data_IF_398390592705
#
_entry.id   IF_398390592705
#
_cell.length_a   1.000
_cell.length_b   1.000
_cell.length_c   1.000
_cell.angle_alpha   90.00
_cell.angle_beta   90.00
_cell.angle_gamma   90.00
#
_symmetry.space_group_name_H-M   'P 1'
#
loop_
_entity.id
_entity.type
_entity.pdbx_description
1 polymer ?
#
# COMPACT_ATOMS: atom_id res chain seq x y z
N UNK A 1 -16.58 11.85 -13.18
CA UNK A 1 -16.39 10.41 -12.17
C UNK A 1 -15.12 10.71 -11.33
N UNK A 2 -15.82 10.89 -9.90
CA UNK A 2 -14.35 10.91 -8.98
C UNK A 2 -13.74 9.44 -9.25
N UNK A 3 -12.51 9.26 -9.15
CA UNK A 3 -11.44 8.04 -8.72
C UNK A 3 -11.00 8.58 -7.70
N UNK A 4 -11.10 7.79 -6.75
CA UNK A 4 -10.64 7.83 -5.33
C UNK A 4 -8.96 7.41 -5.31
N UNK A 5 -8.27 7.53 -6.25
CA UNK A 5 -6.93 7.32 -6.17
C UNK A 5 -6.24 8.36 -5.80
N UNK A 6 -6.42 9.81 -5.91
CA UNK A 6 -5.77 11.05 -5.70
C UNK A 6 -6.06 11.71 -4.33
N UNK A 7 -5.31 11.40 -3.22
CA UNK A 7 -5.05 12.18 -2.30
C UNK A 7 -4.71 13.59 -1.89
N UNK A 8 -5.79 14.07 -0.90
CA UNK A 8 -5.55 15.68 -1.06
C UNK A 8 -4.13 15.98 -0.20
N UNK A 9 -3.80 15.37 0.42
CA UNK A 9 -2.86 15.74 1.23
C UNK A 9 -2.16 14.70 1.47
N UNK A 10 -0.72 14.51 1.88
CA UNK A 10 -0.09 13.90 2.38
C UNK A 10 -0.46 12.90 3.76
N UNK A 11 -1.24 13.33 4.20
CA UNK A 11 -1.66 12.77 5.41
C UNK A 11 -3.20 11.58 5.09
N UNK A 12 -4.03 12.17 3.89
CA UNK A 12 -5.03 11.20 3.72
C UNK A 12 -4.23 10.38 2.52
N UNK A 13 -2.75 10.61 2.23
CA UNK A 13 -2.02 9.15 1.06
C UNK A 13 -1.60 8.35 2.76
N UNK A 14 -1.11 8.38 3.84
CA UNK A 14 -0.74 7.94 4.29
C UNK A 14 -1.51 7.09 5.34
N UNK A 15 -3.12 7.55 5.32
CA UNK A 15 -4.39 7.44 6.23
C UNK A 15 -4.63 5.93 5.48
N UNK A 16 -4.95 6.46 3.94
CA UNK A 16 -5.55 5.25 2.75
C UNK A 16 -4.18 4.25 2.33
N UNK A 17 -2.98 4.31 3.00
CA UNK A 17 -1.97 3.61 3.25
C UNK A 17 -2.17 2.63 3.71
N UNK A 18 -1.86 3.05 5.51
CA UNK A 18 -2.46 2.71 7.19
C UNK A 18 -3.39 1.51 6.88
N UNK A 19 -4.97 2.03 6.50
CA UNK A 19 -6.17 1.44 5.84
C UNK A 19 -6.20 0.00 5.25
N UNK A 20 -5.27 0.37 4.07
CA UNK A 20 -5.04 -1.18 2.78
C UNK A 20 -4.30 -1.99 3.60
N UNK A 21 -3.02 -1.31 4.36
CA UNK A 21 -2.25 -2.29 5.11
C UNK A 21 -2.93 -3.45 5.87
N UNK A 22 -3.32 -2.74 6.93
CA UNK A 22 -4.39 -2.82 7.82
C UNK A 22 -5.41 -4.17 7.41
N UNK A 23 -5.92 -4.58 5.96
CA UNK A 23 -6.94 -4.60 4.97
C UNK A 23 -6.11 -5.80 3.98
N UNK A 24 -4.29 -5.73 4.52
CA UNK A 24 -3.66 -7.42 4.03
C UNK A 24 -3.28 -6.97 2.98
N UNK A 25 -3.04 -5.24 2.45
CA UNK A 25 -2.04 -4.91 0.83
C UNK A 25 -0.79 -5.06 1.71
N UNK A 26 0.19 -5.79 1.83
CA UNK A 26 1.73 -5.84 2.29
C UNK A 26 2.18 -5.12 1.83
N UNK A 27 2.35 -5.89 0.05
CA UNK A 27 3.46 -5.52 -1.11
C UNK A 27 3.51 -3.58 -1.49
N UNK A 28 4.35 -3.38 -1.42
CA UNK A 28 4.26 -1.73 -1.89
C UNK A 28 5.10 -0.90 -2.89
N UNK A 29 5.21 -0.37 -3.68
CA UNK A 29 5.58 0.26 -4.85
C UNK A 29 5.59 1.43 -4.91
N UNK A 30 6.84 1.89 -4.32
CA UNK A 30 6.70 3.30 -4.06
C UNK A 30 6.82 4.61 -5.44
N UNK A 31 6.59 5.35 -5.93
CA UNK A 31 6.68 5.69 -7.25
C UNK A 31 6.88 7.14 -7.75
N UNK A 32 8.10 7.68 -7.24
CA UNK A 32 8.43 9.22 -7.61
C UNK A 32 7.49 9.89 -9.14
N UNK A 33 7.21 10.37 -8.74
CA UNK A 33 7.24 10.95 -11.01
C UNK A 33 7.72 12.15 -10.80
N UNK A 34 8.25 12.27 -11.82
CA UNK A 34 9.10 13.30 -12.18
C UNK A 34 8.21 14.80 -12.29
N UNK A 35 8.51 16.00 -11.51
CA UNK A 35 7.61 17.04 -11.54
C UNK A 35 7.52 17.63 -12.76
N UNK A 36 8.83 17.87 -13.74
CA UNK A 36 8.88 18.18 -15.08
C UNK A 36 7.61 17.73 -16.05
N UNK A 37 7.10 16.42 -15.66
CA UNK A 37 6.01 15.61 -16.48
C UNK A 37 4.67 16.01 -15.56
N UNK A 38 4.33 17.12 -14.88
CA UNK A 38 3.24 17.48 -13.81
C UNK A 38 2.12 17.16 -14.86
N UNK A 39 1.88 17.83 -16.10
CA UNK A 39 0.73 17.85 -16.95
C UNK A 39 0.08 16.76 -17.52
N UNK A 40 1.63 15.77 -17.70
CA UNK A 40 0.92 14.29 -18.20
C UNK A 40 0.76 13.40 -17.04
N UNK A 41 0.69 13.98 -15.57
CA UNK A 41 0.37 12.69 -14.16
C UNK A 41 -0.82 12.18 -14.09
N UNK A 42 -1.77 12.60 -15.33
CA UNK A 42 -3.10 11.91 -15.53
C UNK A 42 -2.89 10.64 -16.24
N UNK A 43 -1.94 10.52 -17.50
CA UNK A 43 -1.91 9.80 -18.49
C UNK A 43 -0.82 8.88 -17.91
N UNK A 44 0.27 9.19 -17.21
CA UNK A 44 0.55 8.29 -16.08
C UNK A 44 0.29 7.22 -15.31
N UNK A 45 -0.87 8.14 -14.73
CA UNK A 45 -1.58 7.57 -13.38
C UNK A 45 -2.87 6.29 -14.20
N UNK A 46 -3.14 6.94 -15.61
CA UNK A 46 -4.13 6.23 -16.30
C UNK A 46 -3.45 4.72 -16.78
N UNK A 47 -1.80 4.90 -17.17
CA UNK A 47 -1.04 3.82 -17.73
C UNK A 47 -0.82 2.91 -16.45
N UNK A 48 -0.14 3.44 -15.58
CA UNK A 48 -0.38 2.56 -14.34
C UNK A 48 -1.05 1.82 -13.49
N UNK A 49 -2.46 2.86 -13.60
CA UNK A 49 -3.67 2.04 -13.15
C UNK A 49 -4.14 1.01 -14.16
N UNK A 50 -4.48 0.99 -15.74
CA UNK A 50 -4.55 -0.08 -16.76
C UNK A 50 -3.83 -1.21 -16.33
N UNK A 51 -1.75 -1.18 -16.20
CA UNK A 51 -0.87 -1.59 -16.28
C UNK A 51 -1.57 -2.78 -14.86
N UNK A 52 -1.41 -2.09 -14.00
CA UNK A 52 -1.86 -3.29 -12.63
C UNK A 52 -3.58 -3.54 -12.16
N UNK A 53 -4.49 -3.20 -13.42
CA UNK A 53 -5.88 -3.42 -13.34
C UNK A 53 -6.12 -2.82 -11.50
N UNK A 54 -5.66 -1.25 -11.42
CA UNK A 54 -6.03 -0.99 -10.36
C UNK A 54 -6.86 0.23 -10.17
N UNK A 55 -7.97 -0.17 -11.00
CA UNK A 55 -9.16 0.59 -11.21
C UNK A 55 -10.02 0.38 -9.77
N UNK A 56 -10.37 1.53 -9.17
CA UNK A 56 -11.04 1.35 -7.97
C UNK A 56 -12.61 2.27 -8.76
N UNK A 57 -13.51 1.37 -9.19
CA UNK A 57 -15.00 1.67 -9.68
C UNK A 57 -16.15 1.04 -8.43
N UNK A 58 -16.49 2.56 -7.89
CA UNK A 58 -17.33 2.50 -6.53
C UNK A 58 -18.54 1.85 -7.02
N UNK A 59 -19.21 1.31 -8.26
CA UNK A 59 -20.09 0.35 -8.73
C UNK A 59 -19.75 -1.38 -9.17
N UNK A 60 -18.66 -1.50 -9.55
CA UNK A 60 -18.19 -2.66 -10.15
C UNK A 60 -17.53 -3.77 -8.76
N UNK A 61 -16.58 -3.32 -7.86
CA UNK A 61 -15.88 -4.03 -7.78
C UNK A 61 -15.58 -4.80 -5.81
N UNK A 62 -16.30 -4.50 -4.81
CA UNK A 62 -16.61 -4.98 -3.58
C UNK A 62 -16.83 -6.61 -3.98
N UNK A 63 -18.15 -7.18 -4.56
CA UNK A 63 -17.92 -8.78 -5.03
C UNK A 63 -16.12 -9.03 -5.69
N UNK A 64 -15.85 -8.22 -6.63
CA UNK A 64 -14.73 -9.15 -7.60
C UNK A 64 -13.94 -8.77 -6.84
N UNK A 65 -13.90 -8.06 -5.89
CA UNK A 65 -12.31 -8.07 -4.54
C UNK A 65 -12.20 -9.29 -3.69
N UNK A 66 -13.71 -9.65 -3.15
CA UNK A 66 -13.70 -10.89 -2.71
C UNK A 66 -13.36 -11.97 -3.72
N UNK A 67 -14.44 -12.18 -4.68
CA UNK A 67 -14.35 -13.40 -5.51
C UNK A 67 -12.73 -13.54 -5.84
N UNK A 68 -12.08 -12.46 -6.46
CA UNK A 68 -10.79 -12.77 -6.27
C UNK A 68 -9.65 -13.14 -5.33
N UNK A 69 -10.27 -12.26 -3.93
CA UNK A 69 -9.52 -13.30 -3.14
C UNK A 69 -9.31 -14.43 -2.70
N UNK A 70 -10.79 -14.71 -2.89
CA UNK A 70 -11.65 -16.26 -2.51
C UNK A 70 -10.73 -16.89 -3.74
N UNK A 71 -10.43 -16.45 -4.82
CA UNK A 71 -9.53 -17.26 -5.93
C UNK A 71 -7.87 -16.58 -5.31
N UNK A 72 -7.27 -16.82 -4.19
CA UNK A 72 -6.40 -16.03 -4.52
C UNK A 72 -5.58 -15.62 -5.09
N UNK A 73 -6.21 -14.78 -5.87
CA UNK A 73 -5.50 -13.78 -6.96
C UNK A 73 -5.12 -12.44 -5.85
N UNK A 74 -4.07 -11.70 -6.34
CA UNK A 74 -3.86 -10.54 -6.16
C UNK A 74 -4.54 -9.37 -6.47
N UNK A 75 -5.13 -8.38 -5.17
CA UNK A 75 -5.77 -7.17 -5.67
C UNK A 75 -4.70 -6.11 -5.78
N UNK A 76 -4.94 -5.41 -6.37
CA UNK A 76 -3.84 -3.73 -6.57
C UNK A 76 -5.03 -2.48 -6.58
N UNK A 77 -4.26 -1.75 -5.91
CA UNK A 77 -4.78 -0.44 -5.37
C UNK A 77 -3.22 0.44 -5.72
N UNK A 78 -4.31 1.83 -6.72
CA UNK A 78 -3.28 3.04 -6.90
C UNK A 78 -3.67 3.92 -6.11
N UNK A 79 -2.73 5.26 -5.45
CA UNK A 79 -2.82 5.96 -4.40
C UNK A 79 -2.14 7.16 -4.92
N UNK A 80 -1.72 7.89 -5.21
CA UNK A 80 -1.04 9.27 -5.70
C UNK A 80 -1.44 10.65 -4.83
N UNK A 81 -0.38 11.26 -4.10
CA UNK A 81 -0.57 12.76 -3.91
C UNK A 81 0.81 13.30 -4.28
N UNK A 82 0.91 14.64 -4.95
CA UNK A 82 1.67 15.09 -5.89
C UNK A 82 2.25 14.34 -6.24
N UNK A 83 3.70 14.42 -6.73
CA UNK A 83 4.17 13.60 -7.33
C UNK A 83 5.23 12.31 -6.53
N UNK A 84 4.23 11.82 -5.60
CA UNK A 84 4.13 10.40 -4.86
C UNK A 84 3.37 9.44 -5.69
N UNK A 85 3.16 8.64 -6.17
CA UNK A 85 2.09 7.40 -6.80
C UNK A 85 2.81 6.40 -5.77
N UNK A 86 1.94 5.44 -5.54
CA UNK A 86 2.04 3.90 -5.02
C UNK A 86 1.22 3.39 -4.93
N UNK A 87 2.02 1.94 -5.63
CA UNK A 87 0.96 0.89 -5.72
C UNK A 87 0.80 -0.18 -4.35
N UNK A 88 -0.37 -0.63 -4.18
CA UNK A 88 -0.16 -1.42 -3.03
C UNK A 88 -0.73 -2.87 -3.49
N UNK A 89 -0.20 -3.94 -2.93
CA UNK A 89 -1.48 -4.89 -3.39
C UNK A 89 -1.60 -6.12 -2.14
N UNK A 90 -2.47 -7.02 -2.23
CA UNK A 90 -2.56 -7.99 -1.40
C UNK A 90 -1.74 -9.40 -2.27
N UNK A 91 -1.32 -10.45 -0.75
CA UNK A 91 -0.77 -11.44 -1.22
C UNK A 91 -1.97 -12.67 -2.37
N UNK A 92 -1.30 -12.59 -3.21
CA UNK A 92 -1.99 -13.74 -3.96
C UNK A 92 -1.10 -14.08 -5.76
N UNK A 93 -1.58 -14.52 -6.21
CA UNK A 93 -1.45 -14.67 -7.90
C UNK A 93 -1.78 -13.52 -8.99
N UNK A 94 -0.91 -13.12 -9.12
CA UNK A 94 -0.70 -11.75 -9.91
C UNK A 94 -1.09 -12.92 -11.55
N UNK A 95 -1.95 -11.93 -11.68
CA UNK A 95 -2.26 -12.37 -13.55
C UNK A 95 -2.19 -11.27 -13.96
N UNK A 96 -0.66 -11.38 -15.18
CA UNK A 96 -0.84 -10.31 -16.25
C UNK A 96 -0.84 -10.91 -17.12
N UNK A 97 -2.42 -10.04 -18.07
CA UNK A 97 -2.69 -10.42 -18.91
C UNK A 97 -2.04 -10.05 -19.97
N UNK A 98 -1.12 -10.87 -20.25
CA UNK A 98 -0.63 -10.23 -21.81
C UNK A 98 -1.47 -10.33 -22.67
N UNK A 99 -1.17 -8.92 -23.05
CA UNK A 99 -1.82 -7.70 -24.13
C UNK A 99 -3.35 -7.50 -23.94
N UNK A 100 -3.45 -5.97 -23.36
CA UNK A 100 -4.60 -5.39 -23.24
C UNK A 100 -5.76 -5.40 -22.74
N UNK A 101 -6.24 -4.40 -22.54
CA UNK A 101 -7.83 -4.45 -22.62
C UNK A 101 -8.52 -5.57 -23.37
N UNK A 102 -8.98 -6.07 -22.75
CA UNK A 102 -10.75 -6.79 -23.01
C UNK A 102 -11.70 -6.98 -21.80
N UNK A 103 -12.25 -6.38 -21.69
CA UNK A 103 -14.29 -6.42 -21.47
C UNK A 103 -14.50 -6.80 -22.86
N UNK A 104 -13.90 -8.49 -22.90
CA UNK A 104 -15.33 -8.83 -23.82
C UNK A 104 -16.06 -10.06 -23.55
N UNK A 105 -17.19 -9.21 -23.37
CA UNK A 105 -18.65 -10.09 -23.37
C UNK A 105 -18.35 -10.54 -24.99
N UNK A 106 -18.43 -11.78 -24.87
CA UNK A 106 -18.46 -12.81 -26.14
C UNK A 106 -17.25 -12.99 -26.98
N UNK A 107 -16.97 -14.33 -26.10
CA UNK A 107 -16.21 -15.80 -26.65
C UNK A 107 -15.94 -16.36 -25.22
N UNK A 108 -16.61 -17.72 -24.77
CA UNK A 108 -15.64 -18.21 -24.00
C UNK A 108 -15.10 -19.92 -24.77
N UNK A 109 -14.37 -19.02 -25.26
CA UNK A 109 -13.37 -20.75 -25.06
C UNK A 109 -12.89 -20.56 -24.15
N UNK A 110 -13.29 -21.64 -23.26
CA UNK A 110 -12.35 -22.09 -21.90
C UNK A 110 -11.07 -22.56 -22.20
N UNK A 111 -10.40 -21.38 -21.89
CA UNK A 111 -8.83 -21.73 -21.68
C UNK A 111 -9.28 -22.57 -20.08
N UNK A 112 -8.44 -23.61 -20.39
CA UNK A 112 -8.14 -24.77 -19.11
C UNK A 112 -7.56 -23.71 -18.25
N UNK A 113 -7.94 -23.68 -17.17
CA UNK A 113 -7.52 -23.01 -16.22
C UNK A 113 -6.30 -23.11 -15.68
N UNK A 114 -5.67 -22.13 -16.39
CA UNK A 114 -3.81 -22.08 -16.26
C UNK A 114 -4.07 -21.45 -14.51
N UNK A 115 -3.22 -22.20 -13.64
CA UNK A 115 -2.79 -21.55 -12.53
C UNK A 115 -1.89 -21.13 -12.83
N UNK A 116 -1.61 -19.80 -12.62
CA UNK A 116 -0.57 -18.37 -12.58
C UNK A 116 0.33 -18.23 -11.38
N UNK A 117 1.34 -19.06 -10.76
CA UNK A 117 2.24 -18.77 -9.53
C UNK A 117 3.33 -17.53 -9.80
N UNK A 118 3.29 -17.25 -8.48
CA UNK A 118 4.55 -16.32 -8.25
C UNK A 118 5.94 -17.04 -7.89
N UNK A 119 7.28 -16.63 -8.53
CA UNK A 119 8.69 -17.37 -8.17
C UNK A 119 8.48 -18.01 -6.79
N UNK A 120 8.26 -16.82 -5.39
CA UNK A 120 8.00 -17.45 -4.38
C UNK A 120 7.26 -18.91 -3.92
N UNK A 121 6.13 -18.46 -4.92
CA UNK A 121 4.98 -19.38 -4.82
C UNK A 121 4.98 -20.98 -5.67
N UNK A 122 5.94 -20.89 -6.45
CA UNK A 122 6.28 -21.86 -7.49
C UNK A 122 7.76 -22.77 -6.40
N UNK A 123 8.34 -22.08 -6.07
CA UNK A 123 9.60 -22.38 -5.58
C UNK A 123 9.41 -23.13 -4.14
N UNK A 124 7.60 -23.20 -3.28
CA UNK A 124 7.07 -23.80 -1.69
C UNK A 124 6.47 -24.57 -2.51
N UNK A 125 5.87 -24.87 -3.79
CA UNK A 125 5.48 -26.10 -3.64
C UNK A 125 5.93 -27.13 -4.63
N UNK A 126 6.12 -28.03 -4.22
CA UNK A 126 6.67 -29.13 -4.01
C UNK A 126 6.20 -29.96 -5.18
N UNK A 127 7.45 -30.58 -6.25
CA UNK A 127 6.99 -30.88 -7.72
C UNK A 127 6.72 -30.31 -8.62
N UNK A 128 6.97 -29.00 -9.24
CA UNK A 128 6.70 -28.23 -9.89
C UNK A 128 8.32 -28.13 -10.64
N UNK A 129 8.43 -28.85 -12.01
CA UNK A 129 9.79 -28.31 -12.94
C UNK A 129 10.40 -27.44 -13.28
N UNK A 130 11.46 -27.20 -13.10
CA UNK A 130 11.68 -25.57 -14.15
C UNK A 130 11.54 -25.20 -15.02
N UNK A 131 10.91 -26.30 -15.98
CA UNK A 131 10.21 -26.31 -16.94
C UNK A 131 8.78 -25.24 -16.68
N UNK A 132 8.05 -25.87 -15.68
CA UNK A 132 6.24 -25.70 -15.57
C UNK A 132 6.62 -24.19 -14.99
N UNK A 133 8.04 -23.81 -14.26
CA UNK A 133 8.19 -22.58 -13.70
C UNK A 133 8.07 -21.56 -14.79
N UNK A 134 8.82 -21.46 -15.37
CA UNK A 134 9.21 -21.26 -17.12
C UNK A 134 7.99 -20.22 -17.85
N UNK A 135 7.13 -21.43 -18.02
CA UNK A 135 5.62 -21.27 -18.80
C UNK A 135 4.56 -20.30 -17.59
N UNK A 136 4.52 -20.54 -16.41
CA UNK A 136 3.47 -20.34 -15.63
C UNK A 136 3.68 -19.03 -14.68
N UNK A 137 4.97 -18.81 -14.62
CA UNK A 137 5.83 -17.68 -13.61
C UNK A 137 6.25 -16.68 -14.77
N UNK A 138 5.79 -15.22 -14.21
CA UNK A 138 5.82 -14.05 -14.81
C UNK A 138 7.11 -13.73 -13.57
N UNK A 139 8.08 -13.47 -14.48
CA UNK A 139 9.33 -12.61 -13.47
C UNK A 139 8.63 -11.33 -13.62
N UNK A 140 8.39 -10.74 -12.54
CA UNK A 140 8.06 -9.68 -12.02
C UNK A 140 8.96 -9.14 -11.64
N UNK A 141 10.08 -7.88 -12.45
CA UNK A 141 10.99 -7.19 -11.91
C UNK A 141 10.39 -5.73 -11.24
N UNK A 142 9.25 -6.04 -10.58
CA UNK A 142 8.78 -4.47 -10.06
C UNK A 142 9.34 -4.64 -8.49
N UNK A 143 9.98 -3.65 -7.94
CA UNK A 143 10.39 -3.75 -6.84
C UNK A 143 9.57 -3.54 -5.63
N UNK A 144 8.37 -4.30 -5.51
CA UNK A 144 7.67 -4.22 -4.11
C UNK A 144 8.70 -4.56 -3.10
N UNK A 145 8.31 -4.30 -2.03
CA UNK A 145 8.68 -4.33 -0.85
C UNK A 145 7.43 -4.88 -0.12
N UNK A 146 8.00 -6.08 0.90
CA UNK A 146 7.15 -6.55 1.88
C UNK A 146 7.16 -5.77 3.29
N UNK A 147 6.04 -4.65 3.49
CA UNK A 147 5.98 -4.04 4.50
C UNK A 147 6.17 -4.75 6.02
N UNK A 148 5.83 -5.95 5.67
CA UNK A 148 6.21 -6.30 6.85
C UNK A 148 7.67 -6.93 7.51
N UNK A 149 8.50 -7.09 6.18
CA UNK A 149 9.94 -7.12 6.47
C UNK A 149 10.47 -5.94 6.15
N UNK A 150 10.11 -5.16 5.63
CA UNK A 150 10.99 -3.61 5.12
C UNK A 150 10.11 -2.54 5.34
N UNK A 151 10.43 -1.75 6.23
CA UNK A 151 9.67 -0.63 6.13
C UNK A 151 9.30 0.17 4.78
N UNK A 152 8.36 0.82 4.77
CA UNK A 152 7.66 1.77 3.51
C UNK A 152 8.37 3.19 4.20
N UNK A 153 9.49 3.75 3.42
CA UNK A 153 9.89 5.17 3.24
C UNK A 153 9.50 6.24 2.34
N UNK A 154 8.73 7.13 3.00
CA UNK A 154 8.09 8.24 2.04
C UNK A 154 8.77 9.50 2.36
N UNK A 155 9.54 9.51 1.35
CA UNK A 155 10.16 11.11 1.20
C UNK A 155 9.05 12.29 0.67
N UNK A 156 8.83 12.74 1.35
CA UNK A 156 7.42 13.59 1.18
C UNK A 156 8.24 15.51 0.89
N UNK A 157 9.47 15.90 1.65
CA UNK A 157 10.51 16.18 1.29
C UNK A 157 11.72 16.42 1.29
N UNK A 158 12.40 17.54 1.30
CA UNK A 158 13.77 17.21 1.47
C UNK A 158 14.02 17.31 3.41
N UNK A 159 12.58 17.67 4.39
CA UNK A 159 13.29 17.51 5.44
C UNK A 159 12.26 16.76 5.89
N UNK A 160 11.48 15.91 5.33
CA UNK A 160 10.26 15.16 5.69
C UNK A 160 10.42 13.85 5.08
N UNK A 161 10.41 12.84 6.07
CA UNK A 161 11.03 11.52 5.59
C UNK A 161 9.44 10.73 6.37
N UNK A 162 8.61 9.71 6.04
CA UNK A 162 7.74 8.63 6.65
C UNK A 162 7.61 7.46 6.47
N UNK A 163 8.20 6.91 7.65
CA UNK A 163 8.48 5.59 7.75
C UNK A 163 7.01 4.87 8.17
N UNK A 164 6.96 3.79 7.15
CA UNK A 164 5.64 3.02 7.80
C UNK A 164 6.11 1.79 8.09
N UNK A 165 6.04 1.25 9.15
CA UNK A 165 6.49 0.21 9.94
C UNK A 165 5.49 -0.87 10.33
N UNK A 166 5.18 -2.20 10.31
CA UNK A 166 4.17 -3.17 10.61
C UNK A 166 5.32 -3.47 12.00
N UNK A 167 4.23 -3.06 13.67
CA UNK A 167 4.92 -3.75 14.51
C UNK A 167 4.26 -4.82 14.87
N UNK A 168 4.66 -5.65 15.56
CA UNK A 168 3.98 -6.91 16.36
C UNK A 168 4.34 -6.29 18.23
N UNK A 169 3.45 -5.88 18.38
CA UNK A 169 3.13 -6.06 20.29
C UNK A 169 2.91 -7.01 20.87
N UNK A 170 3.74 -7.82 21.27
CA UNK A 170 3.12 -9.02 22.38
C UNK A 170 2.34 -8.39 23.27
N UNK A 171 1.07 -8.80 23.93
CA UNK A 171 0.44 -8.32 24.93
C UNK A 171 -0.04 -9.84 25.80
N UNK A 172 0.57 -9.31 27.11
CA UNK A 172 0.14 -10.66 28.06
C UNK A 172 -0.65 -10.44 28.98
N UNK A 173 -1.90 -11.05 28.48
CA UNK A 173 -3.08 -10.72 29.59
C UNK A 173 -3.00 -11.99 30.80
N UNK A 174 -3.08 -11.75 31.81
CA UNK A 174 -3.21 -12.30 33.37
C UNK A 174 -4.30 -13.35 33.27
N UNK A 175 -4.12 -14.98 32.96
CA UNK A 175 -5.28 -15.33 33.78
C UNK A 175 -6.02 -15.05 34.56
N UNK A 176 -7.74 -15.07 33.90
CA UNK A 176 -9.03 -14.36 34.39
C UNK A 176 -9.22 -15.55 35.22
N UNK A 177 -9.73 -14.88 36.37
CA UNK A 177 -9.55 -15.92 37.63
C UNK A 177 -11.04 -17.35 37.53
N UNK A 178 -9.94 -18.54 37.41
CA UNK A 178 -11.04 -19.90 37.01
C UNK A 178 -10.05 -20.37 35.79
N UNK A 179 -9.26 -19.56 35.24
CA UNK A 179 -8.56 -20.77 34.08
C UNK A 179 -6.86 -20.90 34.69
N UNK A 180 -7.33 -22.23 33.52
CA UNK A 180 -5.49 -23.02 34.40
C UNK A 180 -4.57 -21.42 33.74
N UNK A 181 -3.71 -21.62 35.32
CA UNK A 181 -2.50 -20.90 34.90
C UNK A 181 -1.48 -20.97 33.83
N UNK A 182 -1.26 -20.18 32.89
CA UNK A 182 -0.84 -20.22 31.59
C UNK A 182 -0.81 -18.57 31.29
N UNK A 183 0.27 -18.38 30.67
CA UNK A 183 0.38 -16.98 29.57
C UNK A 183 -0.08 -17.16 28.26
N UNK A 184 -1.50 -16.28 28.62
CA UNK A 184 -1.99 -16.07 26.97
C UNK A 184 -1.57 -14.86 26.26
N UNK A 185 -0.79 -15.32 25.37
CA UNK A 185 -0.01 -14.38 24.57
C UNK A 185 -0.60 -14.01 23.24
N UNK A 186 -1.03 -12.43 23.38
CA UNK A 186 -1.61 -12.09 22.22
C UNK A 186 -0.88 -11.23 21.45
N UNK A 187 -0.94 -11.79 20.23
CA UNK A 187 0.18 -10.69 18.68
C UNK A 187 -0.89 -10.26 18.55
N UNK A 188 -0.50 -8.56 18.40
CA UNK A 188 -1.55 -7.60 17.45
C UNK A 188 -0.50 -6.96 16.64
N UNK A 189 -0.77 -6.78 15.30
CA UNK A 189 -0.28 -6.35 14.03
C UNK A 189 -0.65 -4.57 14.45
N UNK A 190 0.38 -3.95 14.73
CA UNK A 190 0.02 -2.24 14.60
C UNK A 190 1.16 -1.37 13.71
N UNK A 191 0.38 -0.53 12.78
CA UNK A 191 1.23 -0.20 11.68
C UNK A 191 1.42 0.89 12.57
N UNK A 192 2.85 1.25 12.35
CA UNK A 192 3.29 2.90 13.20
C UNK A 192 3.63 3.88 11.64
N UNK A 193 3.69 5.03 12.00
CA UNK A 193 4.09 5.93 10.94
C UNK A 193 5.17 6.86 12.32
N UNK A 194 6.46 6.42 11.73
CA UNK A 194 7.61 7.22 12.36
C UNK A 194 8.23 8.24 11.50
N UNK A 195 8.01 9.44 12.18
CA UNK A 195 8.83 11.24 11.37
C UNK A 195 10.30 10.67 12.08
N UNK A 196 10.99 11.19 11.25
CA UNK A 196 12.42 11.35 11.20
C UNK A 196 13.13 12.08 12.48
N UNK A 197 13.62 12.13 13.45
CA UNK A 197 14.22 12.99 15.11
C UNK A 197 14.69 14.64 14.23
N UNK A 198 15.39 14.88 13.29
CA UNK A 198 15.56 16.01 12.53
C UNK A 198 14.64 17.14 12.76
N UNK A 199 13.21 16.46 12.11
CA UNK A 199 11.76 17.06 11.96
C UNK A 199 10.84 17.24 13.48
N UNK A 200 11.17 16.57 14.23
CA UNK A 200 10.94 16.92 15.57
C UNK A 200 11.42 18.29 16.02
N UNK A 201 12.76 18.27 16.09
CA UNK A 201 13.65 19.22 16.46
C UNK A 201 12.94 20.41 15.98
N UNK A 202 12.85 20.49 14.03
CA UNK A 202 12.59 21.52 13.73
C UNK A 202 11.27 21.84 13.98
N UNK A 203 10.27 21.14 13.72
CA UNK A 203 8.86 21.55 13.89
C UNK A 203 8.85 22.16 15.37
N UNK A 204 9.61 22.11 16.59
CA UNK A 204 9.69 22.41 17.86
C UNK A 204 9.80 23.80 17.56
N UNK A 205 10.78 24.31 17.04
CA UNK A 205 11.17 25.23 16.78
C UNK A 205 10.27 26.38 15.99
N UNK A 206 9.86 25.84 14.94
CA UNK A 206 8.77 26.86 14.01
C UNK A 206 7.61 27.12 14.80
N UNK A 207 7.21 25.96 16.10
CA UNK A 207 5.97 25.99 16.99
C UNK A 207 6.05 27.16 18.33
N UNK A 208 7.55 27.23 18.43
CA UNK A 208 8.06 28.10 19.39
C UNK A 208 7.98 29.40 18.82
N UNK A 209 8.23 29.77 17.86
CA UNK A 209 8.06 30.93 16.91
C UNK A 209 7.22 31.60 16.78
N UNK A 210 5.96 30.82 16.21
CA UNK A 210 4.50 30.62 16.00
C UNK A 210 3.98 31.16 17.04
N UNK A 211 4.16 30.00 18.60
CA UNK A 211 3.79 31.27 19.89
C UNK A 211 3.83 32.11 20.52
N UNK A 212 5.44 32.70 19.89
CA UNK A 212 5.82 33.69 20.06
C UNK A 212 5.34 35.36 19.94
N UNK A 213 4.85 35.32 18.27
CA UNK A 213 4.86 35.48 17.53
C UNK A 213 2.92 36.19 17.79
N UNK A 214 2.25 34.68 18.29
CA UNK A 214 0.91 35.39 18.36
C UNK A 214 1.06 35.87 19.92
N UNK A 215 1.89 35.65 21.00
CA UNK A 215 1.92 36.56 22.12
C UNK A 215 2.38 37.80 21.65
N UNK A 216 2.97 38.47 21.29
CA UNK A 216 3.52 39.75 20.69
C UNK A 216 2.51 40.10 19.83
N UNK A 217 1.45 39.60 18.99
CA UNK A 217 0.00 39.98 18.27
C UNK A 217 -0.83 40.22 19.54
N UNK A 218 -0.92 39.16 19.79
CA UNK A 218 -1.97 39.73 21.27
C UNK A 218 -1.71 40.95 22.27
N UNK A 219 -0.54 41.13 23.18
CA UNK A 219 -0.20 42.15 23.33
C UNK A 219 -0.40 43.17 22.84
N UNK A 220 -0.79 43.50 21.12
CA UNK A 220 -0.46 44.48 20.31
C UNK A 220 -2.17 44.55 20.53
N UNK A 221 -2.89 44.26 20.69
CA UNK A 221 -4.85 44.15 20.43
C UNK A 221 -5.49 44.54 22.00
N UNK A 222 -4.66 44.70 23.10
CA UNK A 222 -5.17 44.90 24.67
C UNK A 222 -4.61 46.28 24.35
N UNK A 223 -5.04 47.42 23.66
CA UNK A 223 -5.00 49.25 24.36
C UNK A 223 -6.53 49.64 23.99
#
# INVERSE_FOLDING_TARGET
MKLNYLCRNWQSLVENMVDLVGHGYYYVCVIPLPRRKEQKFFEIDYKIMRSYHAFYNKLQSKDKYYRRKKKGLANFRYLRWDNIAVVLHTPGMIIVSGDHYVLNTTKRKKAKDKKFLTVDQAKRQEGLTKYDIQNYVIEYTDPFEDVRQSPVVLKISDHLHLEIRLLEKIEREKPKKGEKKGEIIKRKQQVTVKMTKQMYKAKLVELKELVEHQARSKLLYCR
#
